data_IF_417574722602
#
_entry.id   IF_417574722602
#
_cell.length_a   1.000
_cell.length_b   1.000
_cell.length_c   1.000
_cell.angle_alpha   90.00
_cell.angle_beta   90.00
_cell.angle_gamma   90.00
#
_symmetry.space_group_name_H-M   'P 1'
#
loop_
_entity.id
_entity.type
_entity.pdbx_description
1 polymer ?
#
# COMPACT_ATOMS: atom_id res chain seq x y z
N UNK A 1 -6.22 -9.71 -5.92
CA UNK A 1 -5.91 -9.12 -4.45
C UNK A 1 -5.64 -8.52 -4.47
N UNK A 2 -6.68 -7.14 -3.05
CA UNK A 2 -6.17 -5.90 -3.19
C UNK A 2 -5.53 -5.19 -1.51
N UNK A 3 -4.44 -4.78 -1.81
CA UNK A 3 -3.77 -4.00 -0.26
C UNK A 3 -4.47 -2.55 0.14
N UNK A 4 -5.58 -2.46 0.69
CA UNK A 4 -5.72 -0.72 0.88
C UNK A 4 -5.47 -0.20 2.04
N UNK A 5 -5.03 0.92 1.38
CA UNK A 5 -4.69 2.15 2.70
C UNK A 5 -5.36 3.69 2.89
N UNK A 6 -5.80 4.10 3.75
CA UNK A 6 -6.39 5.92 3.73
C UNK A 6 -4.62 6.32 4.02
N UNK A 7 -4.80 7.29 3.45
CA UNK A 7 -3.49 8.21 4.22
C UNK A 7 -3.69 9.86 4.60
N UNK A 8 -3.64 10.52 5.15
CA UNK A 8 -3.93 11.90 5.94
C UNK A 8 -2.78 12.35 6.14
N UNK A 9 -2.71 13.74 5.89
CA UNK A 9 -3.55 14.49 4.74
C UNK A 9 -3.77 13.94 2.98
N UNK A 10 -4.86 13.54 2.58
CA UNK A 10 -4.93 13.62 0.97
C UNK A 10 -5.13 14.18 0.21
N UNK A 11 -4.99 15.43 0.61
CA UNK A 11 -4.39 16.53 -0.40
C UNK A 11 -3.12 17.26 -0.47
N UNK A 12 -2.03 16.87 -0.07
CA UNK A 12 -0.84 17.37 0.04
C UNK A 12 -0.23 16.65 -1.64
N UNK A 13 0.17 17.69 -2.38
CA UNK A 13 0.55 17.80 -3.73
C UNK A 13 2.04 17.30 -3.55
N UNK A 14 3.00 17.19 -2.30
CA UNK A 14 4.43 16.17 -1.97
C UNK A 14 4.23 15.18 -1.42
N UNK A 15 3.07 14.86 -1.07
CA UNK A 15 2.88 13.29 -1.20
C UNK A 15 2.99 11.77 -1.87
N UNK A 16 4.23 11.01 -1.67
CA UNK A 16 4.53 10.02 -2.35
C UNK A 16 4.41 8.86 -1.63
N UNK A 17 3.99 7.84 -3.01
CA UNK A 17 3.54 6.54 -1.94
C UNK A 17 4.58 5.65 -2.87
N UNK A 18 5.27 4.61 -1.70
CA UNK A 18 6.19 3.88 -2.12
C UNK A 18 5.33 2.33 -1.75
N UNK A 19 6.02 1.08 -2.35
CA UNK A 19 5.65 -0.10 -2.39
C UNK A 19 6.87 -0.67 -2.22
N UNK A 20 7.07 -1.60 -1.17
CA UNK A 20 8.13 -2.55 -0.62
C UNK A 20 7.59 -4.17 -0.31
N UNK A 21 8.26 -4.51 -1.05
CA UNK A 21 8.01 -6.40 -0.75
C UNK A 21 9.43 -7.10 -0.11
N UNK A 22 9.08 -7.89 0.68
CA UNK A 22 9.78 -7.89 1.89
C UNK A 22 11.24 -6.90 2.02
N UNK A 23 11.01 -5.68 2.46
CA UNK A 23 11.74 -4.47 2.54
C UNK A 23 12.79 -4.58 1.25
N UNK A 24 12.27 -4.72 0.01
CA UNK A 24 12.88 -4.07 -1.53
C UNK A 24 11.73 -3.61 -2.16
N UNK A 25 12.36 -2.38 -2.71
CA UNK A 25 10.90 -2.12 -3.72
C UNK A 25 10.51 -3.36 -4.69
N UNK A 26 9.13 -2.52 -4.64
CA UNK A 26 8.19 -3.44 -5.28
C UNK A 26 8.38 -3.05 -7.16
N UNK A 27 8.21 -4.50 -7.63
CA UNK A 27 8.40 -3.73 -9.03
C UNK A 27 7.10 -3.95 -9.59
N UNK A 28 6.77 -2.94 -10.35
CA UNK A 28 5.19 -3.12 -11.24
C UNK A 28 5.32 -3.94 -11.89
N UNK A 29 4.27 -4.05 -12.63
CA UNK A 29 4.33 -4.98 -13.86
C UNK A 29 2.70 -5.80 -14.43
N UNK A 30 2.53 -6.24 -15.30
CA UNK A 30 1.55 -6.65 -15.60
C UNK A 30 0.57 -7.32 -14.87
N UNK A 31 0.45 -7.99 -13.76
CA UNK A 31 -0.14 -8.33 -12.66
C UNK A 31 -0.31 -7.57 -11.36
N UNK A 32 0.51 -6.62 -11.26
CA UNK A 32 0.76 -5.49 -10.01
C UNK A 32 0.52 -4.46 -10.42
N UNK A 33 -0.32 -3.64 -10.02
CA UNK A 33 -0.99 -2.48 -10.24
C UNK A 33 -0.77 -1.33 -9.13
N UNK A 34 -0.64 0.00 -8.76
CA UNK A 34 -1.28 0.68 -7.71
C UNK A 34 -1.66 1.60 -8.02
N UNK A 35 -2.60 2.53 -7.11
CA UNK A 35 -3.25 3.62 -7.15
C UNK A 35 -3.26 4.53 -6.31
N UNK A 36 -2.89 5.36 -6.05
CA UNK A 36 -3.12 6.55 -5.42
C UNK A 36 -4.57 7.48 -5.57
N UNK A 37 -5.72 7.99 -5.06
CA UNK A 37 -6.43 9.04 -5.67
C UNK A 37 -7.45 9.15 -4.45
N UNK A 38 -7.41 10.33 -3.75
CA UNK A 38 -8.20 11.22 -2.85
C UNK A 38 -8.06 10.27 -1.87
N UNK A 39 -6.76 10.14 -1.41
CA UNK A 39 -6.19 9.78 0.28
C UNK A 39 -6.61 8.10 0.41
N UNK A 40 -7.31 7.30 -1.02
CA UNK A 40 -7.26 5.74 -1.05
C UNK A 40 -5.53 5.33 -1.79
N UNK A 41 -4.74 4.58 -0.69
CA UNK A 41 -3.58 3.98 -1.09
C UNK A 41 -4.17 2.73 -1.54
N UNK A 42 -3.87 1.88 -3.15
CA UNK A 42 -4.36 0.29 -3.21
C UNK A 42 -3.10 -0.11 -4.04
N UNK A 43 -2.58 -1.33 -3.70
CA UNK A 43 -1.96 -2.12 -4.52
C UNK A 43 -2.71 -3.44 -4.76
N UNK A 44 -2.64 -3.97 -6.13
CA UNK A 44 -3.52 -4.86 -6.65
C UNK A 44 -2.96 -5.64 -7.07
N UNK A 45 -2.52 -6.71 -6.91
CA UNK A 45 -2.19 -8.59 -7.65
C UNK A 45 -3.14 -9.08 -8.19
N UNK A 46 -3.01 -8.89 -9.66
CA UNK A 46 -3.62 -10.31 -10.19
C UNK A 46 -3.08 -11.73 -10.46
N UNK A 47 -3.88 -12.80 -10.45
CA UNK A 47 -3.51 -14.13 -10.28
C UNK A 47 -2.08 -14.05 -9.56
N UNK A 48 -2.73 -14.18 -7.92
CA UNK A 48 -2.22 -14.67 -7.25
C UNK A 48 -1.07 -16.04 -7.31
N UNK A 49 -0.07 -16.15 -7.15
CA UNK A 49 0.59 -17.39 -7.49
C UNK A 49 2.24 -17.18 -5.92
N UNK A 50 2.09 -18.87 -5.01
CA UNK A 50 2.92 -19.28 -4.16
C UNK A 50 4.42 -18.04 -3.79
N UNK A 51 4.97 -17.44 -4.96
CA UNK A 51 5.91 -16.58 -5.05
C UNK A 51 5.33 -15.14 -4.65
N UNK A 52 4.18 -14.47 -4.50
CA UNK A 52 3.35 -12.94 -4.35
C UNK A 52 3.19 -13.58 -2.26
N UNK A 53 3.35 -14.55 -1.92
CA UNK A 53 3.69 -14.29 -0.43
C UNK A 53 4.80 -13.87 0.06
N UNK A 54 4.88 -13.03 1.22
CA UNK A 54 5.72 -11.92 1.61
C UNK A 54 5.05 -10.71 2.51
N UNK A 55 5.63 -9.69 3.06
CA UNK A 55 5.55 -9.01 4.01
C UNK A 55 5.33 -7.62 3.06
N UNK A 56 4.02 -6.76 2.34
CA UNK A 56 4.25 -5.65 1.67
C UNK A 56 3.80 -4.50 2.47
N UNK A 57 4.85 -3.49 2.51
CA UNK A 57 4.87 -1.90 2.99
C UNK A 57 4.15 -1.26 2.21
N UNK A 58 3.88 -0.45 2.46
CA UNK A 58 3.59 1.37 2.02
C UNK A 58 4.02 1.86 2.86
N UNK A 59 4.69 2.94 2.51
CA UNK A 59 5.54 4.23 2.67
C UNK A 59 4.93 5.27 1.83
N UNK A 60 4.47 5.88 2.24
CA UNK A 60 4.42 7.51 2.60
C UNK A 60 5.10 8.39 2.86
N UNK A 61 5.35 9.52 1.70
CA UNK A 61 6.18 9.99 2.23
C UNK A 61 5.56 11.41 2.32
N UNK A 62 6.10 12.82 2.30
CA UNK A 62 5.77 13.99 2.80
C UNK A 62 7.09 15.21 3.39
N UNK A 63 6.96 16.28 3.01
CA UNK A 63 7.93 17.35 3.83
C UNK A 63 8.14 17.37 5.15
N UNK A 64 6.68 16.82 6.03
CA UNK A 64 6.86 16.27 7.53
C UNK A 64 7.61 14.85 7.59
N UNK A 65 7.54 14.22 7.14
CA UNK A 65 8.46 12.80 7.43
C UNK A 65 7.39 11.76 6.56
N UNK A 66 7.58 10.56 6.90
CA UNK A 66 7.39 9.67 6.63
C UNK A 66 6.15 8.60 7.30
N UNK A 67 5.67 7.64 6.80
CA UNK A 67 4.44 6.84 7.48
C UNK A 67 4.91 5.24 6.72
N UNK A 68 4.73 4.55 7.96
CA UNK A 68 4.70 3.18 7.41
C UNK A 68 3.75 2.33 7.67
N UNK A 69 3.20 1.03 6.58
CA UNK A 69 2.58 0.18 7.50
C UNK A 69 2.29 -0.76 6.39
N UNK A 70 2.47 -2.26 7.05
CA UNK A 70 3.02 -3.62 6.45
C UNK A 70 1.90 -4.70 7.22
N UNK A 71 1.87 -5.56 6.12
CA UNK A 71 1.12 -6.85 6.57
C UNK A 71 1.42 -7.51 5.50
N UNK A 72 1.06 -9.05 6.08
CA UNK A 72 2.29 -10.08 5.78
C UNK A 72 0.61 -10.76 4.83
N UNK A 73 0.83 -11.24 3.47
CA UNK A 73 0.23 -12.09 2.18
C UNK A 73 0.82 -13.63 2.68
N UNK A 74 -0.06 -14.36 2.47
CA UNK A 74 0.20 -15.72 2.19
C UNK A 74 -0.68 -16.70 1.65
N UNK A 75 -0.04 -16.87 0.15
CA UNK A 75 -0.62 -17.63 -0.43
C UNK A 75 -0.10 -19.19 -0.29
N UNK A 76 -1.73 -20.22 -0.39
CA UNK A 76 -1.78 -21.41 -0.78
C UNK A 76 -1.49 -21.67 -1.80
N UNK A 77 -0.68 -22.63 -1.83
CA UNK A 77 -0.79 -23.32 -3.31
C UNK A 77 -2.51 -24.63 -3.51
N UNK A 78 -3.31 -23.95 -3.64
CA UNK A 78 -4.38 -25.08 -4.34
C UNK A 78 -5.84 -24.87 -4.74
N UNK A 79 -5.73 -24.66 -6.08
CA UNK A 79 -7.03 -23.89 -7.31
C UNK A 79 -7.91 -23.19 -7.12
N UNK A 80 -8.01 -22.65 -5.74
CA UNK A 80 -9.42 -21.40 -5.55
C UNK A 80 -8.43 -20.53 -4.42
N UNK A 81 -8.54 -19.27 -5.55
CA UNK A 81 -7.53 -18.37 -5.37
C UNK A 81 -8.46 -17.30 -4.50
N UNK A 82 -9.51 -17.77 -4.23
CA UNK A 82 -10.70 -17.47 -3.46
C UNK A 82 -10.83 -16.76 -1.93
N UNK A 83 -9.91 -17.77 -1.53
CA UNK A 83 -9.50 -17.14 0.19
C UNK A 83 -8.69 -16.81 0.67
N UNK A 84 -8.21 -15.54 -0.06
CA UNK A 84 -7.58 -14.60 0.48
C UNK A 84 -7.99 -13.35 0.91
N UNK A 85 -8.67 -13.23 1.84
CA UNK A 85 -9.11 -12.08 2.67
C UNK A 85 -8.61 -10.40 2.46
N UNK A 86 -9.51 -9.41 2.15
CA UNK A 86 -8.85 -8.46 1.72
C UNK A 86 -8.07 -7.57 2.71
N UNK A 87 -6.75 -7.74 2.68
CA UNK A 87 -6.12 -7.15 3.52
C UNK A 87 -5.79 -5.48 4.03
N UNK A 88 -6.80 -4.99 4.68
CA UNK A 88 -6.84 -3.50 4.67
C UNK A 88 -5.26 -3.70 5.41
N UNK A 89 -3.91 -2.44 4.56
CA UNK A 89 -3.26 -2.03 5.82
C UNK A 89 -3.72 -0.78 6.43
N UNK A 90 -3.11 -0.93 8.28
CA UNK A 90 -3.32 0.56 8.78
C UNK A 90 -3.26 1.70 8.28
N UNK A 91 -4.50 2.80 8.54
CA UNK A 91 -4.25 3.89 7.81
C UNK A 91 -3.33 4.71 8.33
N UNK A 92 -2.26 5.54 7.13
CA UNK A 92 -1.19 6.38 7.26
C UNK A 92 -1.72 7.47 8.05
N UNK A 93 -1.04 8.63 8.77
CA UNK A 93 -1.27 10.12 9.53
C UNK A 93 0.47 10.33 9.83
N UNK A 94 0.78 11.56 8.51
CA UNK A 94 1.70 12.29 8.14
C UNK A 94 1.35 13.67 8.50
N UNK A 95 2.62 14.18 9.46
CA UNK A 95 2.41 15.46 9.98
C UNK A 95 1.99 16.72 9.03
N UNK A 96 1.16 17.40 9.12
CA UNK A 96 1.02 18.73 8.58
C UNK A 96 1.75 20.19 8.52
N UNK A 97 1.83 20.91 7.95
CA UNK A 97 2.27 22.36 8.25
C UNK A 97 1.21 22.67 9.36
N UNK A 98 2.11 23.17 10.64
CA UNK A 98 0.91 23.95 11.42
C UNK A 98 0.15 25.69 11.23
N UNK A 99 0.40 25.69 9.80
CA UNK A 99 -0.13 26.99 8.95
C UNK A 99 -1.73 26.56 7.90
N UNK A 100 -2.88 26.17 8.94
CA UNK A 100 -4.17 26.60 8.99
C UNK A 100 -3.97 26.10 6.96
N UNK A 101 -5.13 25.40 6.96
CA UNK A 101 -6.29 25.30 5.81
C UNK A 101 -7.54 25.88 6.95
N UNK A 102 -7.48 27.40 5.87
CA UNK A 102 -8.11 28.55 6.40
C UNK A 102 -9.70 28.06 5.65
#
# INVERSE_FOLDING_TARGET
MTIEAQVEPSDDERLTVEWYKNGRPLVLGSRINTRFDFGLISLEIMDLITEDSGFYTCRAVNNHGEAITTCALKVKGSANYKDLFNYKVNDIKLGVDDKAYD
#
